data_IF_925537326324
#
_entry.id   IF_925537326324
#
_cell.length_a   1.000
_cell.length_b   1.000
_cell.length_c   1.000
_cell.angle_alpha   90.00
_cell.angle_beta   90.00
_cell.angle_gamma   90.00
#
_symmetry.space_group_name_H-M   'P 1'
#
loop_
_entity.id
_entity.type
_entity.pdbx_description
1 polymer ?
#
# COMPACT_ATOMS: atom_id res chain seq x y z
N UNK A 1 53.38 -5.97 -60.34
CA UNK A 1 52.22 -4.87 -59.60
C UNK A 1 51.64 -5.52 -58.75
N UNK A 2 51.93 -5.59 -57.37
CA UNK A 2 51.42 -6.37 -56.63
C UNK A 2 50.37 -5.41 -55.60
N UNK A 3 49.68 -6.04 -55.49
CA UNK A 3 48.44 -5.16 -54.67
C UNK A 3 47.46 -6.79 -54.20
N UNK A 4 47.85 -7.32 -53.01
CA UNK A 4 47.16 -8.12 -52.51
C UNK A 4 45.70 -8.05 -51.48
N UNK A 5 44.64 -8.12 -52.37
CA UNK A 5 43.86 -7.96 -51.38
C UNK A 5 42.62 -8.67 -50.59
N UNK A 6 42.20 -7.94 -49.31
CA UNK A 6 41.20 -8.34 -48.62
C UNK A 6 40.92 -9.11 -47.43
N UNK A 7 41.77 -8.49 -46.42
CA UNK A 7 41.06 -8.93 -45.43
C UNK A 7 40.56 -7.98 -43.84
N UNK A 8 39.04 -7.90 -44.70
CA UNK A 8 38.10 -6.95 -43.56
C UNK A 8 37.41 -7.70 -42.58
N UNK A 9 38.13 -7.85 -41.11
CA UNK A 9 37.21 -8.48 -40.44
C UNK A 9 36.99 -6.93 -39.62
N UNK A 10 35.30 -7.25 -39.04
CA UNK A 10 34.74 -6.22 -38.24
C UNK A 10 34.07 -7.41 -37.13
N UNK A 11 34.20 -6.73 -36.44
CA UNK A 11 33.53 -8.24 -34.99
C UNK A 11 32.18 -7.32 -34.99
N UNK A 12 31.26 -8.23 -35.16
CA UNK A 12 29.55 -7.67 -34.32
C UNK A 12 29.98 -7.67 -33.20
N UNK A 13 30.16 -6.96 -32.18
CA UNK A 13 29.50 -6.62 -30.82
C UNK A 13 28.71 -6.38 -30.69
N UNK A 14 27.84 -7.17 -30.14
CA UNK A 14 26.34 -7.76 -29.66
C UNK A 14 26.17 -6.50 -28.70
N UNK A 15 25.56 -5.48 -29.26
CA UNK A 15 24.58 -4.27 -27.97
C UNK A 15 23.44 -5.30 -27.58
N UNK A 16 24.07 -6.21 -26.32
CA UNK A 16 22.80 -6.54 -25.44
C UNK A 16 22.44 -5.03 -24.92
N UNK A 17 21.29 -5.16 -25.57
CA UNK A 17 20.06 -4.39 -24.90
C UNK A 17 20.12 -4.21 -23.72
N UNK A 18 20.69 -3.57 -22.53
CA UNK A 18 20.21 -3.42 -20.97
C UNK A 18 18.95 -2.79 -21.25
N UNK A 19 18.29 -3.35 -21.18
CA UNK A 19 16.43 -2.94 -21.00
C UNK A 19 16.78 -1.52 -19.73
N UNK A 20 16.85 -0.52 -20.29
CA UNK A 20 17.11 0.54 -19.50
C UNK A 20 15.90 0.24 -18.43
N UNK A 21 16.05 0.02 -17.04
CA UNK A 21 15.17 -0.01 -16.05
C UNK A 21 14.44 1.32 -16.30
N UNK A 22 13.48 1.08 -17.28
CA UNK A 22 12.61 2.17 -17.57
C UNK A 22 11.77 2.57 -15.78
N UNK A 23 12.25 3.64 -15.51
CA UNK A 23 11.55 4.18 -14.09
C UNK A 23 10.38 4.22 -14.95
N UNK A 24 9.60 3.64 -14.34
CA UNK A 24 8.13 3.33 -15.04
C UNK A 24 7.44 4.88 -14.57
N UNK A 25 7.63 5.82 -15.32
CA UNK A 25 6.68 7.24 -14.96
C UNK A 25 5.40 6.88 -14.58
N UNK A 26 5.60 7.00 -12.89
CA UNK A 26 3.60 6.48 -12.55
C UNK A 26 3.12 7.80 -13.27
N UNK A 27 2.07 7.56 -14.08
CA UNK A 27 1.05 8.43 -14.32
C UNK A 27 0.16 9.61 -14.11
N UNK A 28 -0.19 10.49 -14.04
CA UNK A 28 -1.03 11.22 -13.11
C UNK A 28 -1.86 10.60 -12.94
N UNK A 29 -2.66 10.35 -14.13
CA UNK A 29 -4.23 8.69 -14.27
C UNK A 29 -3.89 7.50 -12.47
N UNK A 30 -2.84 7.26 -12.70
CA UNK A 30 -2.58 6.30 -11.57
C UNK A 30 -2.38 7.06 -10.33
N UNK A 31 -2.22 7.82 -10.30
CA UNK A 31 -2.18 8.96 -9.06
C UNK A 31 -3.06 9.49 -8.88
N UNK A 32 -3.90 10.27 -9.80
CA UNK A 32 -5.30 10.32 -9.58
C UNK A 32 -6.46 9.08 -8.56
N UNK A 33 -5.98 8.17 -9.81
CA UNK A 33 -7.09 6.63 -9.38
C UNK A 33 -6.61 6.31 -7.47
N UNK A 34 -5.42 6.42 -7.56
CA UNK A 34 -5.13 6.06 -6.08
C UNK A 34 -5.72 7.01 -5.04
N UNK A 35 -5.41 8.63 -5.50
CA UNK A 35 -5.77 9.57 -4.32
C UNK A 35 -7.21 9.07 -4.43
N UNK A 36 -8.44 8.61 -5.61
CA UNK A 36 -9.73 8.22 -5.48
C UNK A 36 -10.13 7.34 -4.53
N UNK A 37 -9.18 6.30 -4.78
CA UNK A 37 -9.70 5.08 -4.06
C UNK A 37 -8.82 5.39 -2.37
N UNK A 38 -8.26 5.81 -1.90
CA UNK A 38 -7.81 6.78 -0.80
C UNK A 38 -9.01 7.58 -0.12
N UNK A 39 -9.46 8.19 -0.97
CA UNK A 39 -10.67 8.97 -0.21
C UNK A 39 -11.72 8.12 -0.09
N UNK A 40 -12.33 7.32 -1.22
CA UNK A 40 -13.48 6.32 -0.59
C UNK A 40 -13.07 5.56 0.86
N UNK A 41 -11.80 5.07 1.38
CA UNK A 41 -11.36 4.84 2.56
C UNK A 41 -11.28 5.48 3.78
N UNK A 42 -11.54 6.71 3.98
CA UNK A 42 -11.88 7.61 4.62
C UNK A 42 -12.77 8.31 5.19
N UNK A 43 -12.80 7.63 6.20
CA UNK A 43 -14.60 8.23 7.43
C UNK A 43 -15.20 9.55 6.71
N UNK A 44 -13.57 10.35 6.43
CA UNK A 44 -13.79 12.14 6.39
C UNK A 44 -15.06 12.01 4.88
N UNK A 45 -14.44 11.32 3.74
CA UNK A 45 -15.24 11.27 2.87
C UNK A 45 -16.74 10.50 2.56
N UNK A 46 -16.63 9.62 3.82
CA UNK A 46 -17.99 8.82 4.34
C UNK A 46 -18.65 10.25 4.60
N UNK A 47 -18.13 10.65 5.87
CA UNK A 47 -19.33 11.52 6.55
C UNK A 47 -19.49 12.60 6.00
N UNK A 48 -19.12 12.77 4.83
CA UNK A 48 -19.42 13.94 3.68
C UNK A 48 -19.70 13.81 2.81
N UNK A 49 -20.98 12.71 2.64
CA UNK A 49 -22.19 12.39 1.04
C UNK A 49 -22.02 13.71 0.59
N UNK A 50 -21.54 14.99 0.83
CA UNK A 50 -21.99 16.32 0.10
C UNK A 50 -20.89 17.30 0.07
N UNK A 51 -19.90 16.99 -0.65
CA UNK A 51 -19.30 18.15 -1.13
C UNK A 51 -17.59 18.80 -0.70
N UNK A 52 -16.68 18.79 -1.57
CA UNK A 52 -16.06 20.19 -1.34
C UNK A 52 -14.70 19.66 -1.05
N UNK A 53 -14.49 18.43 -0.31
CA UNK A 53 -12.56 18.38 0.12
C UNK A 53 -12.03 17.55 -0.99
N UNK A 54 -11.96 17.66 -2.03
CA UNK A 54 -10.96 17.21 -2.89
C UNK A 54 -9.90 17.83 -1.92
N UNK A 55 -8.90 17.83 -1.60
CA UNK A 55 -8.04 18.45 -0.40
C UNK A 55 -6.64 18.17 -1.43
N UNK A 56 -5.75 18.50 -1.23
CA UNK A 56 -4.48 18.67 -1.97
C UNK A 56 -3.98 17.22 -1.78
N UNK A 57 -3.29 16.40 -2.84
CA UNK A 57 -2.60 15.19 -2.53
C UNK A 57 -1.81 14.79 -1.58
N UNK A 58 -1.43 15.78 -1.06
CA UNK A 58 -0.75 15.93 0.23
C UNK A 58 -1.47 15.96 1.82
N UNK A 59 -3.12 16.65 1.64
CA UNK A 59 -3.63 16.44 2.70
C UNK A 59 -4.85 14.69 2.69
N UNK A 60 -4.74 14.48 1.35
CA UNK A 60 -5.58 12.98 1.36
C UNK A 60 -4.90 12.22 1.66
N UNK A 61 -3.17 12.29 1.61
CA UNK A 61 -2.26 11.06 2.26
C UNK A 61 -1.79 11.56 3.55
N UNK A 62 -1.90 12.98 4.10
CA UNK A 62 -2.08 13.14 5.38
C UNK A 62 -3.05 12.31 6.01
N UNK A 63 -4.42 12.87 5.68
CA UNK A 63 -5.67 12.30 6.31
C UNK A 63 -5.16 10.79 6.27
N UNK A 64 -5.18 9.84 5.12
CA UNK A 64 -4.90 8.39 4.91
C UNK A 64 -4.03 7.86 5.95
N UNK A 65 -3.11 8.61 5.74
CA UNK A 65 -1.86 8.33 6.82
C UNK A 65 -2.06 8.02 8.33
N UNK A 66 -2.84 9.08 9.08
CA UNK A 66 -3.53 9.73 10.12
C UNK A 66 -4.43 7.99 10.52
N UNK A 67 -5.64 8.04 9.90
CA UNK A 67 -6.40 7.05 9.66
C UNK A 67 -5.73 6.05 10.29
N UNK A 68 -4.83 5.37 9.49
CA UNK A 68 -4.03 3.95 9.28
C UNK A 68 -3.29 4.35 10.95
N UNK A 69 -3.10 5.19 11.41
CA UNK A 69 -2.46 5.07 12.52
C UNK A 69 -3.71 5.29 13.35
N UNK A 70 -4.60 5.95 13.62
CA UNK A 70 -5.74 5.51 14.56
C UNK A 70 -6.39 3.78 14.70
N UNK A 71 -6.23 3.38 13.19
CA UNK A 71 -6.84 2.13 13.18
C UNK A 71 -5.79 1.06 13.74
N UNK A 72 -4.17 1.21 13.73
CA UNK A 72 -3.34 0.60 14.55
C UNK A 72 -3.69 0.67 15.70
N UNK A 73 -3.97 1.78 16.70
CA UNK A 73 -4.30 2.47 18.07
C UNK A 73 -5.59 1.73 18.49
N UNK A 74 -6.59 1.82 17.62
CA UNK A 74 -7.83 0.72 17.96
C UNK A 74 -7.60 -0.62 18.28
N UNK A 75 -6.76 -1.38 17.28
CA UNK A 75 -6.41 -2.50 16.79
C UNK A 75 -5.27 -2.86 18.70
N UNK A 76 -4.74 -2.34 18.58
CA UNK A 76 -3.49 -2.69 20.11
C UNK A 76 -4.36 -2.38 21.07
N UNK A 77 -5.30 -1.22 21.53
CA UNK A 77 -6.09 -0.91 22.30
C UNK A 77 -7.35 -2.08 22.46
N UNK A 78 -8.03 -2.45 21.63
CA UNK A 78 -8.86 -3.94 21.88
C UNK A 78 -8.14 -5.12 21.92
N UNK A 79 -6.86 -4.97 21.51
CA UNK A 79 -5.98 -6.34 21.58
C UNK A 79 -5.85 -6.57 23.25
N UNK A 80 -5.44 -5.26 23.87
CA UNK A 80 -5.22 -5.12 25.33
C UNK A 80 -6.69 -5.35 26.13
N UNK A 81 -7.05 -4.60 26.09
CA UNK A 81 -8.62 -5.03 26.61
C UNK A 81 -9.23 -6.58 26.43
N UNK A 82 -8.76 -7.36 25.58
CA UNK A 82 -9.27 -8.74 25.00
C UNK A 82 -8.27 -9.54 25.88
N UNK A 83 -6.99 -9.32 26.33
CA UNK A 83 -6.37 -9.87 26.90
C UNK A 83 -6.35 -9.59 28.46
N UNK A 84 -6.83 -8.73 28.98
CA UNK A 84 -7.31 -8.12 29.99
C UNK A 84 -8.19 -8.90 30.56
N UNK A 85 -9.41 -8.94 29.38
CA UNK A 85 -10.67 -9.61 29.82
C UNK A 85 -10.22 -11.16 29.68
N UNK A 86 -9.72 -11.85 28.95
CA UNK A 86 -9.06 -13.02 29.33
C UNK A 86 -8.49 -13.70 30.43
N UNK A 87 -7.76 -12.45 30.86
CA UNK A 87 -6.75 -12.60 32.11
C UNK A 87 -7.95 -12.61 33.30
N UNK A 88 -9.11 -11.60 33.23
CA UNK A 88 -9.62 -11.50 35.01
C UNK A 88 -10.58 -12.08 35.02
N UNK A 89 -11.22 -12.82 33.61
CA UNK A 89 -12.55 -13.29 33.89
C UNK A 89 -11.58 -15.09 34.36
N UNK A 90 -12.43 -15.54 35.23
CA UNK A 90 -12.39 -16.73 35.85
C UNK A 90 -13.53 -17.62 34.90
N UNK A 91 -13.37 -17.41 33.75
CA UNK A 91 -14.55 -17.67 32.66
C UNK A 91 -14.80 -19.17 32.73
N UNK A 92 -16.43 -18.90 33.63
CA UNK A 92 -17.25 -19.80 33.10
C UNK A 92 -16.82 -20.72 31.66
N UNK A 93 -16.65 -22.07 31.84
CA UNK A 93 -15.99 -22.21 30.67
C UNK A 93 -17.24 -21.44 29.03
N UNK A 94 -17.98 -21.35 29.12
CA UNK A 94 -19.52 -20.62 28.35
C UNK A 94 -18.70 -19.10 27.54
N UNK A 95 -18.25 -18.24 28.14
CA UNK A 95 -17.95 -16.65 27.86
C UNK A 95 -16.84 -17.02 27.27
N UNK A 96 -16.05 -17.98 27.88
CA UNK A 96 -14.21 -18.19 26.98
C UNK A 96 -14.58 -18.99 25.76
N UNK A 97 -15.50 -19.61 25.97
CA UNK A 97 -15.64 -20.53 24.59
C UNK A 97 -16.36 -19.44 23.33
N UNK A 98 -17.04 -18.22 23.87
CA UNK A 98 -17.52 -17.36 22.57
C UNK A 98 -16.45 -16.42 22.45
N UNK A 99 -15.76 -16.08 23.47
CA UNK A 99 -14.30 -14.85 23.38
C UNK A 99 -13.67 -16.06 21.90
N UNK A 100 -13.25 -16.90 22.33
CA UNK A 100 -12.70 -17.79 21.56
C UNK A 100 -13.02 -18.18 20.43
N UNK A 101 -14.64 -18.74 19.95
CA UNK A 101 -15.06 -18.62 18.91
C UNK A 101 -15.44 -17.35 17.80
N UNK A 102 -15.38 -15.95 18.57
CA UNK A 102 -15.18 -14.95 18.32
C UNK A 102 -13.85 -14.37 17.61
N UNK A 103 -12.55 -14.78 17.83
CA UNK A 103 -11.62 -14.76 17.58
C UNK A 103 -10.65 -16.08 16.39
N UNK A 104 -11.43 -16.59 16.02
CA UNK A 104 -11.47 -17.51 15.07
C UNK A 104 -12.24 -17.51 14.15
#
# INVERSE_FOLDING_TARGET
MSSGRRSSRTRRAGSSSLSSSTSRSISEDQISELLSKLQALLPESQARNGGAHRGSAARVLQDTCSYIRSLHQEVDNLSETLAELLASADVTSDQAAVIRSLLM
#
